data_IF_448156343008
#
_entry.id   IF_448156343008
#
_cell.length_a   1.000
_cell.length_b   1.000
_cell.length_c   1.000
_cell.angle_alpha   90.00
_cell.angle_beta   90.00
_cell.angle_gamma   90.00
#
_symmetry.space_group_name_H-M   'P 1'
#
loop_
_entity.id
_entity.type
_entity.pdbx_description
1 polymer ?
#
# COMPACT_ATOMS: atom_id res chain seq x y z
N UNK A 1 23.61 10.22 -10.52
CA UNK A 1 23.29 9.19 -9.83
C UNK A 1 22.41 8.31 -9.49
N UNK A 2 23.11 7.21 -9.35
CA UNK A 2 22.05 5.91 -9.20
C UNK A 2 20.86 6.02 -8.71
N UNK A 3 19.93 5.76 -9.56
CA UNK A 3 18.50 5.79 -9.01
C UNK A 3 18.05 4.72 -8.75
N UNK A 4 19.00 3.71 -8.52
CA UNK A 4 19.04 2.14 -7.48
C UNK A 4 18.79 1.93 -6.63
N UNK A 5 17.43 1.78 -5.71
CA UNK A 5 17.04 2.23 -4.77
C UNK A 5 16.79 0.47 -4.38
N UNK A 6 17.57 0.09 -3.33
CA UNK A 6 17.33 -1.64 -2.63
C UNK A 6 16.87 -1.12 -1.03
N UNK A 7 16.05 -1.50 -0.97
CA UNK A 7 15.06 -1.54 0.34
C UNK A 7 14.38 -2.65 0.96
N UNK A 8 14.04 -2.95 2.22
CA UNK A 8 12.85 -4.07 2.43
C UNK A 8 12.18 -3.98 1.87
N UNK A 9 11.67 -3.06 1.20
CA UNK A 9 10.21 -3.63 -0.08
C UNK A 9 10.70 -3.96 -1.05
N UNK A 10 11.86 -4.27 -1.47
CA UNK A 10 12.03 -4.51 -2.86
C UNK A 10 13.02 -3.77 -3.41
N UNK A 11 13.73 -4.06 -4.92
CA UNK A 11 14.39 -3.44 -5.52
C UNK A 11 13.40 -2.49 -6.42
N UNK A 12 13.94 -1.23 -6.96
CA UNK A 12 13.26 -0.20 -7.75
C UNK A 12 14.30 0.86 -7.94
N UNK A 13 13.76 1.31 -9.55
CA UNK A 13 14.85 2.86 -10.12
C UNK A 13 13.81 3.05 -10.87
N UNK A 14 14.64 4.54 -11.49
CA UNK A 14 14.30 5.11 -12.67
C UNK A 14 14.65 3.63 -14.11
N UNK A 15 13.85 3.55 -14.69
CA UNK A 15 13.69 2.36 -16.05
C UNK A 15 14.90 3.07 -17.20
N UNK A 16 15.98 2.27 -17.21
CA UNK A 16 17.12 2.57 -18.21
C UNK A 16 18.23 3.29 -17.33
N UNK A 17 18.26 3.68 -16.12
CA UNK A 17 19.29 4.76 -15.73
C UNK A 17 19.95 3.86 -14.57
N UNK A 18 18.85 3.38 -13.52
CA UNK A 18 19.41 2.54 -12.11
C UNK A 18 18.63 1.44 -12.26
N UNK A 19 17.38 1.01 -13.10
CA UNK A 19 16.40 -0.24 -13.12
C UNK A 19 16.60 -0.77 -14.25
N UNK A 20 17.74 -1.99 -14.66
CA UNK A 20 17.36 -2.56 -15.90
C UNK A 20 17.56 -4.03 -16.11
N UNK A 21 17.02 -4.49 -16.91
CA UNK A 21 16.71 -6.11 -17.33
C UNK A 21 17.86 -6.85 -16.71
N UNK A 22 19.27 -6.48 -16.50
CA UNK A 22 20.18 -7.25 -15.74
C UNK A 22 20.21 -7.36 -14.55
N UNK A 23 19.83 -6.30 -13.86
CA UNK A 23 19.71 -6.07 -12.62
C UNK A 23 18.60 -6.93 -12.08
N UNK A 24 17.13 -6.69 -12.85
CA UNK A 24 16.16 -7.39 -12.63
C UNK A 24 16.49 -9.04 -12.94
N UNK A 25 17.10 -9.60 -13.87
CA UNK A 25 17.53 -10.81 -14.18
C UNK A 25 18.24 -11.57 -13.06
N UNK A 26 19.30 -10.65 -12.64
CA UNK A 26 20.19 -10.97 -11.40
C UNK A 26 19.42 -11.04 -9.56
N UNK A 27 18.70 -9.92 -10.04
CA UNK A 27 17.54 -10.06 -8.74
C UNK A 27 16.79 -11.54 -8.81
N UNK A 28 16.56 -11.77 -9.81
CA UNK A 28 15.18 -13.19 -10.00
C UNK A 28 16.06 -14.31 -9.79
N UNK A 29 17.59 -14.38 -9.70
CA UNK A 29 18.14 -15.49 -9.80
C UNK A 29 18.60 -15.73 -8.40
N UNK A 30 18.68 -14.39 -7.81
CA UNK A 30 18.75 -14.47 -6.30
C UNK A 30 17.99 -15.15 -5.40
N UNK A 31 16.41 -14.56 -5.92
CA UNK A 31 15.08 -14.87 -5.42
C UNK A 31 14.99 -16.61 -5.55
N UNK A 32 15.15 -17.47 -6.80
CA UNK A 32 15.47 -18.39 -7.11
C UNK A 32 16.27 -19.26 -5.91
N UNK A 33 17.56 -18.94 -5.74
CA UNK A 33 18.49 -19.34 -4.55
C UNK A 33 17.97 -19.39 -3.48
N UNK A 34 17.12 -18.01 -2.72
CA UNK A 34 17.12 -17.91 -1.66
C UNK A 34 15.06 -18.59 -1.65
N UNK A 35 14.49 -19.11 -2.15
CA UNK A 35 13.18 -20.03 -2.52
C UNK A 35 13.55 -21.09 -2.77
N UNK A 36 15.03 -21.75 -2.72
CA UNK A 36 15.42 -23.06 -2.56
C UNK A 36 15.27 -23.94 -4.16
N UNK A 37 15.12 -23.19 -5.18
CA UNK A 37 15.12 -23.26 -6.57
C UNK A 37 12.99 -23.89 -6.55
N UNK A 38 12.31 -23.21 -5.99
CA UNK A 38 10.91 -23.86 -5.62
C UNK A 38 10.21 -23.22 -6.59
N UNK A 39 8.72 -23.29 -6.70
CA UNK A 39 7.95 -22.90 -7.42
C UNK A 39 7.47 -21.06 -7.26
N UNK A 40 8.17 -20.60 -7.77
CA UNK A 40 7.27 -18.73 -7.83
C UNK A 40 6.41 -18.39 -8.74
N UNK A 41 5.30 -17.98 -8.00
CA UNK A 41 4.05 -16.91 -8.71
C UNK A 41 5.08 -15.32 -9.59
N UNK A 42 4.73 -15.08 -10.50
CA UNK A 42 5.13 -14.21 -11.30
C UNK A 42 3.68 -13.37 -12.03
N UNK A 43 3.66 -11.90 -11.26
CA UNK A 43 2.57 -11.18 -12.00
C UNK A 43 3.37 -9.62 -11.63
N UNK A 44 2.51 -8.68 -12.44
CA UNK A 44 2.53 -7.26 -12.55
C UNK A 44 1.50 -6.32 -12.54
N UNK A 45 1.55 -5.23 -12.56
CA UNK A 45 0.91 -3.94 -12.97
C UNK A 45 0.47 -3.60 -14.48
N UNK A 46 0.09 -2.43 -14.78
CA UNK A 46 0.22 -2.40 -16.54
C UNK A 46 1.04 -1.43 -16.64
N UNK A 47 1.98 -0.98 -15.76
CA UNK A 47 3.26 -0.43 -16.62
C UNK A 47 3.64 -0.67 -18.24
N UNK A 48 4.10 -0.01 -18.75
CA UNK A 48 4.74 -0.26 -20.09
C UNK A 48 5.73 -1.13 -20.23
N UNK A 49 6.89 -0.80 -19.03
CA UNK A 49 7.72 -1.26 -18.84
C UNK A 49 7.68 -3.13 -18.59
N UNK A 50 6.87 -3.27 -18.19
CA UNK A 50 6.95 -4.56 -17.12
C UNK A 50 6.69 -5.70 -18.05
N UNK A 51 6.69 -5.58 -19.66
CA UNK A 51 6.51 -6.52 -20.53
C UNK A 51 8.73 -7.09 -20.82
N UNK A 52 9.34 -5.84 -20.87
CA UNK A 52 10.43 -6.10 -20.64
C UNK A 52 11.07 -7.02 -19.30
N UNK A 53 10.78 -6.34 -18.39
CA UNK A 53 11.09 -6.89 -17.16
C UNK A 53 10.44 -7.98 -16.85
N UNK A 54 9.65 -8.44 -17.10
CA UNK A 54 8.69 -9.97 -16.77
C UNK A 54 9.81 -10.66 -17.65
N UNK A 55 9.79 -10.90 -18.07
CA UNK A 55 11.18 -11.57 -19.28
C UNK A 55 12.32 -11.79 -19.00
N UNK A 56 12.80 -10.95 -18.08
CA UNK A 56 14.18 -10.31 -17.06
C UNK A 56 13.73 -11.25 -16.09
N UNK A 57 12.94 -11.07 -15.10
CA UNK A 57 12.73 -11.66 -13.82
C UNK A 57 12.45 -13.67 -14.64
N UNK A 58 11.90 -14.20 -15.61
CA UNK A 58 11.69 -15.22 -16.32
C UNK A 58 13.09 -15.84 -16.22
N UNK A 59 13.35 -14.95 -17.13
CA UNK A 59 15.23 -15.72 -17.50
C UNK A 59 16.11 -15.81 -16.07
N UNK A 60 15.73 -15.22 -15.15
CA UNK A 60 16.26 -15.30 -13.61
C UNK A 60 15.90 -16.23 -12.68
N UNK A 61 14.92 -16.58 -12.25
CA UNK A 61 14.36 -17.62 -12.00
C UNK A 61 14.35 -18.97 -12.53
N UNK A 62 13.97 -19.30 -13.82
CA UNK A 62 14.16 -20.63 -14.47
C UNK A 62 15.98 -20.50 -14.96
N UNK A 63 16.89 -19.45 -15.21
CA UNK A 63 18.10 -19.98 -14.88
C UNK A 63 18.47 -20.52 -13.28
N UNK A 64 17.88 -20.41 -12.16
CA UNK A 64 18.35 -21.03 -10.62
C UNK A 64 17.09 -22.46 -10.53
N UNK A 65 16.81 -22.62 -11.95
CA UNK A 65 15.81 -24.13 -11.51
C UNK A 65 14.29 -24.00 -11.54
N UNK A 66 13.82 -22.45 -11.01
CA UNK A 66 12.43 -22.32 -10.41
C UNK A 66 11.85 -22.82 -11.37
N UNK A 67 10.60 -23.48 -10.78
CA UNK A 67 9.34 -23.50 -11.97
C UNK A 67 8.39 -22.02 -11.73
N UNK A 68 7.99 -21.29 -12.90
CA UNK A 68 7.29 -20.19 -12.83
C UNK A 68 6.05 -20.38 -13.09
N UNK A 69 5.27 -19.90 -12.26
CA UNK A 69 3.15 -19.62 -12.34
C UNK A 69 3.82 -17.99 -12.80
N UNK A 70 3.39 -17.56 -14.12
CA UNK A 70 2.84 -16.34 -14.62
C UNK A 70 1.32 -15.95 -14.42
N UNK A 71 1.36 -15.24 -13.56
CA UNK A 71 -0.48 -14.58 -13.41
C UNK A 71 -0.72 -13.44 -14.17
N UNK A 72 0.09 -12.91 -14.91
CA UNK A 72 -0.10 -11.77 -15.89
C UNK A 72 -0.28 -10.78 -15.34
N UNK A 73 -1.25 -10.05 -15.58
CA UNK A 73 -1.31 -8.35 -15.17
C UNK A 73 -2.73 -8.80 -14.41
N UNK A 74 -2.31 -8.23 -12.79
CA UNK A 74 -2.98 -8.41 -11.68
C UNK A 74 -3.01 -7.07 -10.89
N UNK A 75 -3.81 -7.09 -9.89
CA UNK A 75 -3.10 -6.26 -8.26
C UNK A 75 -2.33 -7.00 -7.68
N UNK A 76 -1.10 -6.33 -6.98
CA UNK A 76 -0.40 -6.76 -5.89
C UNK A 76 -1.35 -7.61 -5.24
N UNK A 77 -2.38 -7.48 -4.50
CA UNK A 77 -3.32 -8.67 -3.32
C UNK A 77 -3.22 -9.27 -4.23
N UNK A 78 -4.27 -9.47 -5.59
CA UNK A 78 -4.09 -10.79 -6.16
C UNK A 78 -3.21 -11.75 -6.66
N UNK A 79 -1.86 -10.93 -6.33
CA UNK A 79 -0.78 -11.91 -6.81
C UNK A 79 -0.28 -12.44 -5.63
N UNK A 80 -0.59 -11.82 -4.24
CA UNK A 80 -0.18 -12.58 -2.69
C UNK A 80 -1.14 -13.61 -2.53
N UNK A 81 -2.47 -13.46 -2.82
CA UNK A 81 -3.49 -14.43 -2.74
C UNK A 81 -3.27 -15.38 -3.21
N UNK A 82 -2.62 -15.50 -4.59
CA UNK A 82 -2.15 -16.66 -5.69
C UNK A 82 -1.01 -17.48 -4.67
N UNK A 83 -0.13 -16.52 -4.32
CA UNK A 83 0.88 -17.34 -3.73
C UNK A 83 1.01 -18.26 -2.77
N UNK A 84 -0.28 -17.62 -1.64
CA UNK A 84 -0.81 -18.48 -0.81
C UNK A 84 -1.94 -20.03 -1.09
N UNK A 85 -2.57 -19.52 -1.89
CA UNK A 85 -3.89 -20.75 -2.44
C UNK A 85 -2.85 -21.76 -3.70
N UNK A 86 -1.70 -21.30 -4.11
CA UNK A 86 -0.85 -22.40 -5.14
C UNK A 86 0.20 -23.19 -3.97
N UNK A 87 0.19 -22.73 -2.91
CA UNK A 87 1.23 -22.87 -2.02
C UNK A 87 2.83 -22.73 -2.75
N UNK A 88 2.77 -21.71 -3.14
CA UNK A 88 3.99 -21.80 -3.65
C UNK A 88 5.17 -21.09 -3.03
N UNK A 89 6.53 -21.66 -3.61
CA UNK A 89 7.55 -20.76 -2.35
C UNK A 89 7.72 -19.54 -2.48
N UNK A 90 7.81 -18.76 -3.21
CA UNK A 90 7.58 -17.47 -3.08
C UNK A 90 6.77 -16.39 -4.62
N UNK A 91 7.08 -15.40 -4.38
CA UNK A 91 6.35 -14.47 -5.71
C UNK A 91 7.16 -13.31 -5.97
N UNK A 92 7.02 -12.91 -6.93
CA UNK A 92 7.70 -11.71 -7.47
C UNK A 92 6.62 -10.72 -7.87
N UNK A 93 6.13 -9.41 -7.68
CA UNK A 93 5.13 -8.18 -8.50
C UNK A 93 6.36 -7.51 -8.86
N UNK A 94 5.91 -6.99 -10.82
CA UNK A 94 6.79 -6.11 -10.98
C UNK A 94 6.09 -4.75 -10.67
N UNK A 95 6.06 -4.18 -10.30
CA UNK A 95 5.46 -3.02 -9.98
C UNK A 95 5.93 -1.48 -9.44
N UNK A 96 5.83 -0.64 -9.72
CA UNK A 96 6.52 0.47 -9.35
C UNK A 96 5.45 1.58 -8.30
N UNK A 97 3.99 0.65 -7.81
CA UNK A 97 2.93 0.89 -7.08
C UNK A 97 2.34 2.48 -7.33
N UNK A 98 2.85 3.38 -6.53
CA UNK A 98 2.01 4.81 -6.71
C UNK A 98 3.64 5.62 -7.30
N UNK A 99 4.73 5.14 -7.78
CA UNK A 99 5.21 5.98 -8.04
C UNK A 99 5.16 6.31 -9.47
N UNK A 100 5.81 7.46 -10.16
CA UNK A 100 5.62 8.07 -11.97
C UNK A 100 5.75 7.18 -12.53
N UNK A 101 6.03 7.48 -13.91
CA UNK A 101 5.78 6.23 -14.84
C UNK A 101 6.25 5.35 -15.34
N UNK A 102 7.94 6.59 -15.27
CA UNK A 102 9.47 6.17 -15.65
C UNK A 102 9.81 4.66 -14.39
N UNK A 103 9.42 5.15 -13.42
CA UNK A 103 9.69 4.02 -12.64
C UNK A 103 9.54 2.62 -12.17
N UNK A 104 10.18 1.44 -11.65
CA UNK A 104 9.34 0.14 -11.42
C UNK A 104 10.30 -0.44 -10.55
N UNK A 105 9.62 -1.47 -10.27
CA UNK A 105 9.98 -2.23 -9.33
C UNK A 105 9.99 -3.58 -9.29
N UNK A 106 10.96 -4.41 -8.09
CA UNK A 106 10.42 -5.71 -7.81
C UNK A 106 10.10 -6.09 -6.76
N UNK A 107 8.66 -6.44 -6.07
CA UNK A 107 8.60 -6.98 -4.93
C UNK A 107 8.44 -7.80 -4.90
N UNK A 108 9.17 -8.52 -3.62
CA UNK A 108 9.35 -10.05 -3.19
C UNK A 108 8.21 -10.40 -2.25
N UNK A 109 7.99 -11.59 -2.60
CA UNK A 109 6.06 -12.17 -1.80
C UNK A 109 7.13 -13.65 -1.12
N UNK A 110 6.72 -13.86 0.39
CA UNK A 110 6.94 -14.82 0.80
C UNK A 110 6.15 -16.36 0.45
N UNK A 111 6.45 -17.43 0.54
CA UNK A 111 5.28 -18.30 0.71
C UNK A 111 3.84 -18.38 1.73
N UNK A 112 3.91 -17.64 2.57
CA UNK A 112 2.93 -17.25 3.16
C UNK A 112 1.91 -15.78 2.23
N UNK A 113 2.18 -15.26 1.77
CA UNK A 113 1.67 -13.91 0.50
C UNK A 113 2.41 -12.49 1.37
N UNK A 114 3.06 -12.49 2.03
CA UNK A 114 3.33 -11.36 2.84
C UNK A 114 4.67 -11.19 1.88
N UNK A 115 5.19 -9.53 2.08
CA UNK A 115 6.49 -9.11 1.50
C UNK A 115 7.30 -10.13 2.24
N UNK A 116 8.80 -9.75 2.06
CA UNK A 116 10.26 -10.50 2.80
C UNK A 116 9.92 -9.38 4.40
N UNK A 117 9.93 -10.18 5.42
CA UNK A 117 10.71 -9.36 6.03
C UNK A 117 12.42 -8.76 5.99
N UNK A 118 12.61 -8.43 7.06
CA UNK A 118 14.12 -7.22 7.17
C UNK A 118 14.95 -8.16 7.28
N UNK A 119 14.76 -9.08 8.03
CA UNK A 119 15.79 -10.30 7.97
C UNK A 119 16.01 -11.05 6.74
N UNK A 120 14.96 -11.36 6.33
CA UNK A 120 15.30 -11.91 4.49
C UNK A 120 15.61 -11.39 3.60
N UNK A 121 14.79 -10.34 3.76
CA UNK A 121 15.51 -9.15 2.45
C UNK A 121 17.25 -8.66 2.73
N UNK A 122 17.60 -8.44 3.93
CA UNK A 122 19.32 -8.67 3.90
C UNK A 122 19.82 -10.31 3.23
N UNK A 123 19.30 -11.43 3.45
CA UNK A 123 19.93 -12.94 3.27
C UNK A 123 19.23 -12.69 1.61
N UNK A 124 18.64 -12.21 1.02
CA UNK A 124 18.39 -12.21 -0.42
C UNK A 124 19.38 -11.42 -0.76
N UNK A 125 20.08 -9.82 -0.70
CA UNK A 125 20.82 -8.89 -0.63
C UNK A 125 22.20 -9.47 -1.02
N UNK A 126 22.60 -10.52 0.59
CA UNK A 126 23.50 -11.29 0.51
C UNK A 126 23.77 -12.13 -0.74
N UNK A 127 22.41 -12.81 -1.49
CA UNK A 127 22.99 -13.57 -2.36
C UNK A 127 23.20 -12.89 -3.65
N UNK A 128 22.65 -12.32 -3.57
CA UNK A 128 22.54 -10.94 -4.50
C UNK A 128 24.23 -10.40 -4.71
N UNK A 129 24.66 -9.90 -4.02
CA UNK A 129 25.87 -9.71 -3.61
C UNK A 129 27.29 -10.56 -4.16
N UNK A 130 26.36 -11.76 -3.70
CA UNK A 130 27.46 -12.61 -3.74
C UNK A 130 28.58 -12.95 -5.26
N UNK A 131 29.52 -13.15 -5.10
CA UNK A 131 30.21 -13.30 -6.29
C UNK A 131 29.40 -14.51 -7.13
N UNK A 132 29.11 -15.91 -6.79
CA UNK A 132 28.71 -16.66 -7.48
C UNK A 132 26.79 -16.62 -7.29
N UNK A 133 26.08 -16.27 -7.85
CA UNK A 133 24.56 -17.33 -7.73
C UNK A 133 24.20 -18.68 -8.61
N UNK A 134 23.69 -19.51 -7.71
CA UNK A 134 23.82 -20.86 -8.44
C UNK A 134 23.14 -20.52 -9.79
N UNK A 135 23.25 -21.71 -10.88
CA UNK A 135 22.71 -21.88 -11.69
C UNK A 135 22.92 -23.49 -12.07
N UNK A 136 21.49 -23.84 -12.96
CA UNK A 136 21.62 -25.32 -12.89
C UNK A 136 21.75 -25.39 -14.42
N UNK A 137 22.26 -26.43 -14.33
CA UNK A 137 22.68 -27.48 -15.89
C UNK A 137 21.50 -27.06 -16.85
N UNK A 138 21.65 -27.10 -18.18
CA UNK A 138 20.86 -27.56 -19.05
C UNK A 138 19.30 -27.89 -19.15
N UNK A 139 19.71 -28.96 -18.43
CA UNK A 139 18.53 -30.35 -18.37
C UNK A 139 17.96 -30.08 -17.07
N UNK A 140 18.22 -29.15 -16.28
CA UNK A 140 17.52 -28.62 -15.39
C UNK A 140 16.58 -27.08 -14.97
N UNK A 141 17.19 -26.66 -16.26
CA UNK A 141 16.22 -25.52 -16.80
C UNK A 141 14.87 -25.37 -16.23
N UNK A 142 14.16 -24.36 -15.02
CA UNK A 142 12.68 -24.42 -14.95
C UNK A 142 12.16 -24.44 -16.11
N UNK A 143 10.58 -24.51 -15.64
CA UNK A 143 9.69 -24.11 -16.93
C UNK A 143 8.45 -23.02 -16.37
N UNK A 144 8.13 -22.35 -17.33
CA UNK A 144 7.22 -21.17 -17.25
C UNK A 144 5.58 -21.98 -17.87
N UNK A 145 4.81 -21.82 -16.56
CA UNK A 145 3.09 -21.92 -16.91
C UNK A 145 2.55 -20.49 -16.66
N UNK A 146 1.48 -20.94 -17.17
CA UNK A 146 0.04 -19.50 -17.21
C UNK A 146 -0.64 -20.37 -15.95
N UNK A 147 -1.04 -19.03 -15.42
CA UNK A 147 -2.31 -19.22 -14.30
C UNK A 147 -3.54 -18.46 -14.70
N UNK A 148 -4.66 -17.94 -15.22
CA UNK A 148 -5.06 -16.88 -15.20
C UNK A 148 -6.50 -16.63 -14.06
N UNK A 149 -6.01 -17.12 -13.10
CA UNK A 149 -7.24 -17.75 -11.97
C UNK A 149 -7.29 -16.19 -11.06
N UNK A 150 -6.03 -15.47 -11.64
CA UNK A 150 -5.36 -14.18 -10.36
C UNK A 150 -6.78 -13.26 -9.84
N UNK A 151 -7.58 -12.71 -10.77
CA UNK A 151 -8.38 -11.65 -10.75
C UNK A 151 -9.93 -12.67 -10.13
N UNK A 152 -10.23 -13.64 -10.44
CA UNK A 152 -11.24 -14.68 -10.33
C UNK A 152 -11.10 -15.28 -8.83
N UNK A 153 -9.83 -15.76 -8.05
CA UNK A 153 -9.89 -16.22 -7.12
C UNK A 153 -9.54 -14.52 -5.96
N UNK A 154 -9.76 -13.90 -6.20
CA UNK A 154 -9.16 -12.90 -5.40
C UNK A 154 -11.04 -12.32 -5.22
N UNK A 155 -11.51 -12.00 -6.42
CA UNK A 155 -12.79 -11.58 -6.66
C UNK A 155 -13.99 -12.51 -5.43
N UNK A 156 -13.43 -13.77 -5.66
CA UNK A 156 -14.40 -14.70 -5.35
C UNK A 156 -14.42 -14.76 -3.61
N UNK A 157 -12.85 -14.74 -2.99
CA UNK A 157 -12.60 -14.21 -1.55
C UNK A 157 -13.15 -12.99 -1.14
N UNK A 158 -13.22 -12.02 -1.84
CA UNK A 158 -13.69 -10.72 -1.47
C UNK A 158 -15.36 -10.97 -1.07
N UNK A 159 -15.95 -11.22 -2.21
CA UNK A 159 -17.36 -11.46 -2.28
C UNK A 159 -17.92 -12.77 -1.33
N UNK A 160 -17.04 -13.24 -0.47
CA UNK A 160 -17.58 -14.34 0.37
C UNK A 160 -17.78 -13.66 1.41
N UNK A 161 -16.73 -12.22 1.58
CA UNK A 161 -16.76 -11.69 3.33
C UNK A 161 -17.32 -11.02 3.41
N UNK A 162 -18.44 -9.90 2.63
CA UNK A 162 -19.38 -8.89 2.39
C UNK A 162 -21.03 -9.58 2.01
N UNK A 163 -21.56 -8.73 2.90
CA UNK A 163 -23.15 -8.92 2.77
C UNK A 163 -24.03 -8.51 1.11
N UNK A 164 -23.44 -9.43 0.19
CA UNK A 164 -23.44 -9.13 -0.91
C UNK A 164 -24.79 -8.48 -1.51
N UNK A 165 -25.92 -9.35 -0.59
CA UNK A 165 -27.49 -9.02 -1.17
C UNK A 165 -27.95 -7.63 -0.54
N UNK A 166 -27.44 -7.29 0.69
CA UNK A 166 -27.42 -6.14 1.00
C UNK A 166 -27.25 -5.02 0.73
N UNK A 167 -26.07 -5.16 -0.18
CA UNK A 167 -25.04 -4.39 -0.91
C UNK A 167 -25.47 -4.12 -2.65
N UNK A 168 -26.44 -5.22 -3.01
CA UNK A 168 -26.74 -4.77 -4.37
C UNK A 168 -28.36 -4.79 -4.38
N UNK A 169 -29.24 -4.85 -3.20
CA UNK A 169 -30.09 -3.63 -2.61
C UNK A 169 -30.78 -2.26 -3.28
N UNK A 170 -29.15 -1.95 -2.97
CA UNK A 170 -28.72 -0.19 -2.74
C UNK A 170 -28.75 0.32 -4.34
N UNK A 171 -28.26 -0.39 -5.16
CA UNK A 171 -28.17 -0.30 -6.63
C UNK A 171 -26.99 1.33 -6.34
N UNK A 172 -25.91 1.08 -5.77
CA UNK A 172 -25.14 2.27 -5.44
C UNK A 172 -24.69 2.65 -7.14
N UNK A 173 -24.52 3.77 -7.51
CA UNK A 173 -23.70 4.63 -8.16
C UNK A 173 -22.45 4.76 -8.13
N UNK A 174 -21.30 4.54 -8.56
CA UNK A 174 -20.08 4.51 -7.92
C UNK A 174 -19.13 4.95 -9.14
N UNK A 175 -18.17 6.03 -9.41
CA UNK A 175 -17.50 6.76 -9.95
C UNK A 175 -16.48 5.61 -9.71
N UNK A 176 -15.41 5.00 -10.50
CA UNK A 176 -13.98 4.31 -10.06
C UNK A 176 -13.20 4.62 -10.75
N UNK A 177 -11.98 5.59 -10.79
CA UNK A 177 -10.66 5.51 -11.21
C UNK A 177 -9.90 4.46 -10.83
N UNK A 178 -9.28 3.97 -12.25
CA UNK A 178 -8.03 3.01 -11.56
C UNK A 178 -6.76 3.22 -12.57
N UNK A 179 -6.94 4.78 -12.56
CA UNK A 179 -5.66 5.39 -12.97
C UNK A 179 -4.78 4.33 -14.16
N UNK A 180 -5.67 4.18 -15.10
CA UNK A 180 -4.93 3.06 -15.91
C UNK A 180 -3.87 1.85 -15.72
N UNK A 181 -4.38 1.35 -14.77
CA UNK A 181 -3.54 0.60 -13.12
C UNK A 181 -4.18 -0.95 -13.41
N UNK A 182 -3.59 -1.96 -12.37
CA UNK A 182 -4.29 -2.81 -12.37
C UNK A 182 -5.81 -2.79 -11.69
N UNK A 183 -5.99 -2.05 -11.53
CA UNK A 183 -7.33 -1.92 -10.41
C UNK A 183 -8.72 -1.93 -11.75
N UNK A 184 -8.15 -1.32 -12.75
CA UNK A 184 -8.83 -1.75 -14.05
C UNK A 184 -9.56 -3.23 -14.38
N UNK A 185 -8.83 -3.67 -14.37
CA UNK A 185 -9.38 -5.50 -14.39
C UNK A 185 -9.79 -6.18 -13.57
N UNK A 186 -10.13 -5.58 -12.31
CA UNK A 186 -10.95 -6.31 -11.21
C UNK A 186 -11.91 -5.77 -10.31
N UNK A 187 -11.76 -4.14 -10.17
CA UNK A 187 -12.50 -3.69 -9.45
C UNK A 187 -13.98 -2.99 -10.38
N UNK A 188 -13.64 -3.01 -11.59
CA UNK A 188 -15.38 -2.79 -12.55
C UNK A 188 -16.19 -4.23 -11.71
N UNK A 189 -15.15 -5.37 -12.03
CA UNK A 189 -16.16 -6.89 -12.03
C UNK A 189 -16.69 -7.05 -10.73
N UNK A 190 -15.99 -6.57 -9.22
CA UNK A 190 -16.34 -6.29 -8.36
C UNK A 190 -17.85 -5.72 -8.06
N UNK A 191 -17.86 -4.36 -8.60
CA UNK A 191 -19.18 -3.41 -8.28
C UNK A 191 -19.94 -4.30 -9.07
N UNK A 192 -19.75 -4.57 -10.23
CA UNK A 192 -21.08 -4.89 -11.05
C UNK A 192 -21.27 -6.39 -10.21
N UNK A 193 -20.99 -7.07 -10.03
CA UNK A 193 -21.27 -8.67 -9.26
C UNK A 193 -21.74 -8.26 -7.48
N UNK A 194 -21.68 -7.00 -6.74
CA UNK A 194 -22.19 -6.23 -5.81
C UNK A 194 -23.55 -5.54 -6.46
N UNK A 195 -23.75 -5.37 -7.53
CA UNK A 195 -25.20 -4.50 -8.20
C UNK A 195 -25.02 -3.02 -8.20
N UNK A 196 -23.78 -2.46 -8.19
CA UNK A 196 -23.79 -1.37 -8.64
C UNK A 196 -23.85 -0.89 -9.93
N UNK A 197 -23.80 0.39 -10.41
CA UNK A 197 -24.10 1.35 -11.80
C UNK A 197 -22.44 1.58 -11.50
N UNK A 198 -21.55 1.00 -12.09
CA UNK A 198 -19.90 1.75 -12.55
C UNK A 198 -19.97 2.96 -14.04
N UNK A 199 -19.23 4.11 -13.33
CA UNK A 199 -18.85 4.92 -13.92
C UNK A 199 -17.43 4.44 -14.06
N UNK A 200 -16.77 4.28 -15.01
CA UNK A 200 -15.23 4.09 -15.09
C UNK A 200 -14.66 5.16 -15.80
N UNK A 201 -13.46 5.56 -15.07
CA UNK A 201 -12.49 6.73 -15.15
C UNK A 201 -10.96 5.99 -15.08
N UNK A 202 -10.36 6.86 -16.30
CA UNK A 202 -8.83 6.18 -16.48
C UNK A 202 -8.90 4.59 -16.13
N UNK A 203 -9.50 3.85 -17.47
CA UNK A 203 -9.94 2.23 -17.40
C UNK A 203 -9.33 1.73 -18.05
N UNK A 204 -8.35 2.33 -18.62
CA UNK A 204 -8.12 1.49 -19.87
C UNK A 204 -6.47 0.70 -19.05
N UNK A 205 -6.23 -0.38 -19.27
CA UNK A 205 -4.94 -1.07 -18.14
C UNK A 205 -3.89 -1.02 -19.22
N UNK A 206 -3.89 0.07 -19.88
CA UNK A 206 -2.05 0.27 -20.90
C UNK A 206 -0.92 0.71 -19.85
N UNK A 207 -1.19 1.29 -18.76
CA UNK A 207 -0.07 1.67 -18.10
C UNK A 207 0.55 3.00 -18.33
N UNK A 208 -0.51 3.79 -19.03
CA UNK A 208 -0.27 4.96 -19.30
C UNK A 208 -1.19 6.03 -18.73
N UNK A 209 -0.80 6.12 -17.38
CA UNK A 209 -1.13 6.85 -16.23
C UNK A 209 -1.76 8.43 -16.62
N UNK A 210 -3.35 8.52 -16.92
CA UNK A 210 -3.91 9.86 -16.94
C UNK A 210 -3.47 11.08 -15.79
N UNK A 211 -3.16 10.66 -14.74
CA UNK A 211 -2.19 11.37 -13.73
C UNK A 211 -1.39 11.01 -12.76
N UNK A 212 -0.42 11.21 -12.06
CA UNK A 212 0.56 10.61 -11.28
C UNK A 212 -0.68 9.58 -10.38
N UNK A 213 -0.26 8.20 -10.49
CA UNK A 213 -0.76 6.63 -9.80
C UNK A 213 -1.30 7.32 -8.02
N UNK A 214 0.24 7.74 -7.45
CA UNK A 214 -0.47 8.25 -5.94
C UNK A 214 -2.09 8.89 -5.51
N UNK A 215 -3.08 7.74 -5.31
CA UNK A 215 -4.28 8.51 -5.08
C UNK A 215 -4.37 9.74 -3.75
N UNK A 216 -3.85 10.81 -4.56
CA UNK A 216 -3.98 11.84 -3.48
C UNK A 216 -4.47 13.25 -3.70
N UNK A 217 -5.08 13.93 -3.34
CA UNK A 217 -6.61 14.85 -3.49
C UNK A 217 -5.98 15.91 -4.71
N UNK A 218 -4.88 16.00 -4.81
CA UNK A 218 -4.03 16.97 -5.81
C UNK A 218 -4.08 15.88 -7.64
N UNK A 219 -4.30 14.87 -7.45
CA UNK A 219 -4.19 14.34 -8.55
C UNK A 219 -5.86 13.64 -8.67
N UNK A 220 -6.59 14.05 -7.94
CA UNK A 220 -7.92 13.53 -8.41
C UNK A 220 -9.28 14.15 -8.42
N UNK A 221 -9.12 15.89 -9.24
CA UNK A 221 -9.74 16.66 -9.44
C UNK A 221 -10.37 15.92 -10.42
N UNK A 222 -10.38 15.42 -11.61
CA UNK A 222 -10.82 14.83 -12.63
C UNK A 222 -12.62 13.74 -11.87
N UNK A 223 -11.89 12.83 -10.61
CA UNK A 223 -13.33 11.91 -10.18
C UNK A 223 -13.76 13.13 -9.85
N UNK A 224 -13.33 13.49 -8.59
CA UNK A 224 -14.24 14.82 -7.25
C UNK A 224 -15.06 15.42 -8.94
N UNK A 225 -15.38 15.72 -9.95
CA UNK A 225 -15.65 16.62 -10.65
C UNK A 225 -16.78 15.49 -11.46
N UNK A 226 -16.35 14.06 -12.09
CA UNK A 226 -17.10 13.16 -12.70
C UNK A 226 -18.25 12.63 -11.07
N UNK A 227 -17.82 12.85 -9.88
CA UNK A 227 -18.68 12.35 -9.27
C UNK A 227 -20.12 13.05 -9.05
N UNK A 228 -19.84 14.41 -8.77
CA UNK A 228 -21.08 15.26 -8.97
C UNK A 228 -21.86 15.29 -10.01
N UNK A 229 -21.43 15.22 -10.88
CA UNK A 229 -22.06 15.97 -11.96
C UNK A 229 -22.92 14.63 -12.84
N UNK A 230 -22.02 13.16 -12.53
CA UNK A 230 -22.67 11.76 -12.59
C UNK A 230 -23.60 11.37 -11.42
N UNK A 231 -23.75 12.63 -10.29
CA UNK A 231 -24.96 11.92 -9.28
C UNK A 231 -24.32 10.54 -8.71
N UNK A 232 -23.28 10.75 -8.34
CA UNK A 232 -22.38 9.36 -8.15
C UNK A 232 -22.66 9.35 -6.51
N UNK A 233 -23.11 8.38 -5.60
CA UNK A 233 -23.20 8.23 -4.42
C UNK A 233 -21.98 7.75 -3.61
N UNK A 234 -20.81 7.39 -4.67
CA UNK A 234 -19.59 7.84 -3.92
C UNK A 234 -18.27 7.54 -5.30
N UNK A 235 -17.11 8.20 -5.16
CA UNK A 235 -15.71 7.77 -6.19
C UNK A 235 -14.51 7.22 -5.02
N UNK A 236 -14.52 5.82 -6.22
CA UNK A 236 -13.68 5.05 -5.42
C UNK A 236 -11.82 5.41 -6.83
N UNK A 237 -10.51 5.65 -5.97
CA UNK A 237 -9.48 6.12 -6.64
C UNK A 237 -7.91 4.85 -6.34
N UNK A 238 -8.10 3.73 -7.52
CA UNK A 238 -6.75 3.15 -6.89
C UNK A 238 -5.45 3.93 -7.46
N UNK A 239 -4.51 3.32 -7.41
CA UNK A 239 -3.02 2.99 -7.14
C UNK A 239 -2.63 2.09 -8.26
N UNK A 240 -1.69 2.13 -9.06
CA UNK A 240 -1.17 1.24 -9.86
C UNK A 240 -1.22 -0.15 -10.06
N UNK A 241 -1.00 -0.60 -8.91
CA UNK A 241 -1.36 -1.95 -8.24
C UNK A 241 -2.06 -1.90 -7.63
N UNK A 242 -3.09 -1.30 -7.10
CA UNK A 242 -4.40 -1.21 -6.67
C UNK A 242 -4.84 -2.29 -4.97
N UNK A 243 -3.11 -1.82 -4.48
CA UNK A 243 -2.97 -2.38 -2.90
C UNK A 243 -3.84 -0.80 -1.86
N UNK A 244 -4.24 0.01 -2.78
CA UNK A 244 -4.66 1.37 -2.23
C UNK A 244 -6.40 1.81 -2.29
N UNK A 245 -6.76 2.57 -1.97
CA UNK A 245 -7.96 3.16 -2.41
C UNK A 245 -8.33 4.71 -1.63
N UNK A 246 -8.42 5.79 -2.30
CA UNK A 246 -9.04 6.97 -1.86
C UNK A 246 -10.50 7.18 -2.17
N UNK A 247 -11.18 7.75 -1.29
CA UNK A 247 -12.47 8.34 -1.36
C UNK A 247 -13.22 9.54 -1.84
N UNK A 248 -13.81 9.45 -2.47
CA UNK A 248 -14.71 10.39 -2.86
C UNK A 248 -16.26 10.80 -2.40
N UNK A 249 -16.51 12.19 -1.70
CA UNK A 249 -18.06 11.64 -1.19
C UNK A 249 -18.95 12.06 -2.42
N UNK A 250 -20.31 11.80 -2.52
CA UNK A 250 -21.40 12.20 -3.06
C UNK A 250 -21.33 13.70 -3.34
N UNK A 251 -20.68 14.89 -2.44
CA UNK A 251 -20.67 16.39 -3.04
C UNK A 251 -19.26 16.06 -3.86
N UNK A 252 -18.61 15.46 -4.42
CA UNK A 252 -17.29 15.42 -4.92
C UNK A 252 -16.09 15.38 -3.86
N UNK A 253 -16.27 15.98 -2.58
CA UNK A 253 -15.10 15.87 -1.52
C UNK A 253 -14.30 15.02 -1.76
N UNK A 254 -12.79 15.35 -2.10
CA UNK A 254 -11.57 14.14 -1.65
C UNK A 254 -11.85 13.90 -0.18
N UNK A 255 -11.78 12.71 0.31
CA UNK A 255 -10.93 12.75 1.89
C UNK A 255 -9.59 12.33 1.89
N UNK A 256 -9.44 12.71 3.02
CA UNK A 256 -7.82 12.49 2.96
C UNK A 256 -7.57 10.42 2.97
N UNK A 257 -6.22 10.69 2.64
CA UNK A 257 -6.11 9.43 2.40
C UNK A 257 -6.34 8.56 3.99
N UNK A 258 -6.51 8.09 5.26
CA UNK A 258 -6.26 8.15 6.06
C UNK A 258 -8.11 7.85 6.40
N UNK A 259 -8.71 8.35 5.67
CA UNK A 259 -10.53 8.34 5.95
C UNK A 259 -10.69 6.41 5.03
N UNK A 260 -10.02 5.99 4.45
CA UNK A 260 -9.97 4.54 4.00
C UNK A 260 -10.48 3.28 5.11
N UNK A 261 -8.82 3.96 6.06
CA UNK A 261 -8.74 3.22 7.17
C UNK A 261 -9.40 3.51 8.64
N UNK A 262 -9.68 4.83 8.61
CA UNK A 262 -10.81 5.12 9.28
C UNK A 262 -11.82 4.52 9.71
N UNK A 263 -12.65 5.01 8.36
CA UNK A 263 -14.18 4.00 7.70
C UNK A 263 -14.13 2.81 8.21
N UNK A 264 -13.03 1.53 7.57
CA UNK A 264 -13.21 0.65 7.48
C UNK A 264 -12.93 -0.05 8.94
N UNK A 265 -11.89 0.75 10.08
CA UNK A 265 -11.69 0.48 11.25
C UNK A 265 -13.02 0.76 11.78
N UNK A 266 -13.63 1.56 11.83
CA UNK A 266 -15.13 1.86 12.86
C UNK A 266 -16.50 1.12 12.30
N UNK A 267 -16.11 0.36 10.69
CA UNK A 267 -17.55 -0.48 10.38
C UNK A 267 -16.62 -2.13 10.94
N UNK A 268 -15.87 -2.24 10.96
CA UNK A 268 -15.12 -3.70 11.70
C UNK A 268 -15.29 -3.56 12.97
N UNK A 269 -14.85 -2.55 13.79
CA UNK A 269 -15.12 -2.56 15.30
C UNK A 269 -16.46 -2.90 15.66
N UNK A 270 -17.43 -2.33 15.02
CA UNK A 270 -19.16 -2.21 15.28
C UNK A 270 -19.32 -3.30 14.88
N UNK A 271 -18.61 -4.17 14.22
CA UNK A 271 -18.84 -6.13 14.04
C UNK A 271 -18.07 -6.97 14.62
N UNK A 272 -17.03 -6.57 14.96
CA UNK A 272 -16.11 -7.24 15.55
C UNK A 272 -14.70 -6.60 16.13
N UNK A 273 -14.72 -6.59 17.25
CA UNK A 273 -14.28 -6.19 18.58
C UNK A 273 -12.78 -6.85 18.22
N UNK A 274 -11.50 -6.25 18.83
CA UNK A 274 -10.12 -6.51 18.89
C UNK A 274 -8.97 -5.68 18.35
N UNK A 275 -7.94 -5.86 18.43
CA UNK A 275 -6.64 -5.44 18.53
C UNK A 275 -6.78 -4.93 16.53
N UNK A 276 -6.36 -3.68 16.68
CA UNK A 276 -6.05 -2.50 15.52
C UNK A 276 -4.55 -2.28 15.06
N UNK A 277 -4.15 -2.85 13.94
CA UNK A 277 -2.71 -1.96 13.71
C UNK A 277 -2.85 -1.34 12.78
N UNK A 278 -1.42 0.15 13.27
CA UNK A 278 -1.25 0.49 12.34
C UNK A 278 0.15 1.02 11.71
N UNK A 279 0.58 2.18 11.34
CA UNK A 279 2.37 2.40 11.35
C UNK A 279 2.22 4.17 12.03
N UNK A 280 3.52 4.36 12.91
CA UNK A 280 3.96 5.52 13.08
C UNK A 280 3.34 6.59 13.10
N UNK A 281 2.70 6.93 11.84
CA UNK A 281 2.40 8.07 10.87
C UNK A 281 1.28 7.99 10.41
N UNK A 282 0.51 7.50 10.49
CA UNK A 282 -1.26 7.21 10.77
C UNK A 282 -1.60 8.17 11.73
N UNK A 283 -2.66 8.89 11.29
CA UNK A 283 -3.65 9.84 12.21
C UNK A 283 -4.14 8.99 13.55
N UNK A 284 -4.09 9.82 14.78
CA UNK A 284 -4.37 9.80 15.71
C UNK A 284 -5.88 9.68 16.01
N UNK A 285 -6.20 10.02 15.07
CA UNK A 285 -8.12 9.85 14.98
C UNK A 285 -8.73 7.92 14.67
N UNK A 286 -7.44 7.06 14.49
CA UNK A 286 -7.49 5.85 14.64
C UNK A 286 -7.62 5.49 15.91
N UNK A 287 -7.04 5.90 17.06
CA UNK A 287 -6.99 5.46 18.42
C UNK A 287 -8.74 6.00 18.91
N UNK A 288 -9.04 7.21 18.42
CA UNK A 288 -10.44 8.03 19.06
C UNK A 288 -11.48 7.27 18.53
N UNK A 289 -11.18 6.93 17.36
CA UNK A 289 -12.34 5.72 16.49
C UNK A 289 -12.33 4.36 17.23
N UNK A 290 -11.33 3.69 17.62
CA UNK A 290 -11.10 2.28 18.22
C UNK A 290 -11.30 2.67 19.81
N UNK A 291 -11.08 3.63 20.65
CA UNK A 291 -11.48 3.84 21.69
C UNK A 291 -13.15 3.91 21.76
N UNK A 292 -13.85 4.04 20.95
CA UNK A 292 -15.60 4.28 21.57
C UNK A 292 -15.93 3.12 21.05
N UNK A 293 -15.28 1.76 20.68
CA UNK A 293 -15.21 0.26 20.99
C UNK A 293 -14.71 -0.46 22.13
N UNK A 294 -13.96 0.77 23.03
CA UNK A 294 -12.64 -0.33 23.69
C UNK A 294 -11.76 -1.23 22.91
N UNK A 295 -11.22 -0.78 21.95
CA UNK A 295 -10.50 -1.84 21.31
C UNK A 295 -9.21 -0.89 21.31
N UNK A 296 -8.14 -1.73 21.47
CA UNK A 296 -6.47 -1.24 21.30
C UNK A 296 -6.12 -1.25 20.23
N UNK A 297 -5.25 0.40 19.93
CA UNK A 297 -4.32 -0.24 18.69
C UNK A 297 -3.03 0.02 19.37
N UNK A 298 -2.28 -1.00 17.93
CA UNK A 298 -0.83 -0.83 18.13
C UNK A 298 0.15 0.05 17.03
N UNK A 299 0.79 0.86 17.20
CA UNK A 299 1.82 1.06 16.24
C UNK A 299 3.27 0.53 15.95
N UNK A 300 3.45 0.38 14.38
CA UNK A 300 4.45 -0.32 14.41
C UNK A 300 5.49 0.66 13.50
N UNK A 301 6.74 -0.25 12.77
CA UNK A 301 7.42 1.32 11.91
C UNK A 301 6.17 1.43 10.57
N UNK A 302 7.28 2.50 10.20
CA UNK A 302 6.26 2.57 8.38
C UNK A 302 6.86 1.72 7.89
N UNK A 303 6.08 0.72 6.76
CA UNK A 303 6.10 0.35 5.87
C UNK A 303 4.98 -1.12 5.95
N UNK A 304 4.22 -1.67 5.33
CA UNK A 304 2.82 -2.57 5.05
C UNK A 304 3.70 -3.90 5.82
N UNK A 305 4.82 -3.82 5.97
CA UNK A 305 5.24 -5.23 6.30
C UNK A 305 5.21 -4.98 7.72
N UNK A 306 5.71 -4.01 8.25
CA UNK A 306 5.87 -4.10 9.52
C UNK A 306 4.37 -4.58 10.36
N UNK A 307 3.37 -3.84 9.88
CA UNK A 307 2.19 -3.91 10.37
C UNK A 307 1.36 -5.17 9.78
N UNK A 308 1.59 -5.89 8.76
CA UNK A 308 1.19 -6.95 8.58
C UNK A 308 1.85 -8.00 9.06
N UNK A 309 3.31 -8.12 9.41
CA UNK A 309 3.34 -8.81 10.29
C UNK A 309 2.97 -9.45 11.61
N UNK A 310 2.96 -7.92 12.46
CA UNK A 310 2.23 -7.39 13.42
C UNK A 310 0.74 -7.99 13.52
N UNK A 311 0.08 -8.11 13.01
CA UNK A 311 -1.59 -8.05 12.32
C UNK A 311 -1.36 -9.76 12.57
N UNK A 312 -0.50 -10.19 11.67
CA UNK A 312 -0.80 -11.43 12.03
C UNK A 312 -0.24 -11.92 13.10
N UNK A 313 0.93 -12.02 13.83
CA UNK A 313 1.38 -12.47 15.07
C UNK A 313 0.37 -11.89 16.34
N UNK A 314 -0.26 -11.07 16.30
CA UNK A 314 -1.49 -10.88 17.31
C UNK A 314 -2.51 -10.83 16.94
N UNK A 315 -2.97 -11.60 16.14
CA UNK A 315 -4.35 -11.94 15.11
C UNK A 315 -5.66 -10.46 15.12
N UNK A 316 -4.77 -9.53 14.89
CA UNK A 316 -6.01 -8.15 14.61
C UNK A 316 -6.76 -8.52 13.76
N UNK A 317 -7.97 -7.61 14.13
CA UNK A 317 -9.04 -7.64 13.45
C UNK A 317 -8.85 -7.16 12.10
N UNK A 318 -8.51 -6.11 12.42
CA UNK A 318 -7.74 -4.67 11.03
C UNK A 318 -6.80 -3.86 11.30
N UNK A 319 -6.19 -3.58 10.28
CA UNK A 319 -5.29 -2.88 10.38
C UNK A 319 -4.77 -2.38 8.97
N UNK A 320 -3.74 -1.54 8.72
CA UNK A 320 -3.78 -0.65 7.74
C UNK A 320 -2.73 0.32 7.60
N UNK A 321 -1.98 1.41 7.05
CA UNK A 321 -1.45 2.56 6.82
C UNK A 321 -2.18 3.90 6.25
N UNK A 322 -2.13 5.29 6.85
CA UNK A 322 -2.58 6.10 6.64
C UNK A 322 -2.62 6.77 5.02
N UNK A 323 -2.11 6.10 4.57
CA UNK A 323 -1.99 6.26 2.60
C UNK A 323 -3.23 5.67 1.60
N UNK A 324 -4.13 5.28 2.25
CA UNK A 324 -5.54 4.63 1.61
C UNK A 324 -4.87 3.01 1.40
N UNK A 325 -4.03 2.24 2.33
CA UNK A 325 -4.02 0.98 2.60
C UNK A 325 -4.60 0.31 3.64
N UNK A 326 -5.55 -0.71 3.34
CA UNK A 326 -6.30 -1.31 4.29
C UNK A 326 -5.97 -3.04 4.25
N UNK A 327 -5.70 -3.44 5.15
CA UNK A 327 -5.49 -4.91 5.70
C UNK A 327 -6.56 -5.13 6.76
N UNK A 328 -7.54 -6.32 5.85
CA UNK A 328 -8.37 -7.08 6.00
C UNK A 328 -8.15 -8.51 5.97
N UNK A 329 -8.02 -9.31 7.42
CA UNK A 329 -7.58 -10.63 7.95
C UNK A 329 -7.72 -11.84 7.21
N UNK A 330 -9.38 -11.46 7.52
CA UNK A 330 -10.51 -12.55 6.63
C UNK A 330 -10.47 -13.04 5.41
N UNK A 331 -9.37 -11.90 4.61
CA UNK A 331 -9.23 -12.27 2.86
C UNK A 331 -7.78 -12.29 2.99
N UNK A 332 -6.98 -11.76 3.62
CA UNK A 332 -5.07 -11.82 3.99
C UNK A 332 -4.82 -10.69 4.90
N UNK A 333 -3.56 -10.82 5.19
CA UNK A 333 -2.88 -10.14 5.65
C UNK A 333 -1.69 -9.21 4.82
N UNK A 334 -2.52 -8.31 3.74
CA UNK A 334 -1.70 -7.45 2.51
C UNK A 334 -2.68 -6.25 2.53
N UNK A 335 -1.86 -4.95 2.50
CA UNK A 335 -3.03 -3.72 1.94
C UNK A 335 -3.52 -4.56 0.80
N UNK A 336 -4.92 -3.96 1.16
CA UNK A 336 -6.18 -4.47 -0.34
C UNK A 336 -6.95 -4.16 -0.70
N UNK A 337 -7.06 -2.44 -1.77
CA UNK A 337 -7.96 -1.58 -2.37
C UNK A 337 -9.22 -2.32 -2.52
N UNK A 338 -9.02 -3.33 -2.87
CA UNK A 338 -10.46 -3.99 -3.68
C UNK A 338 -11.27 -4.61 -2.48
N UNK A 339 -10.49 -4.85 -1.43
CA UNK A 339 -11.42 -5.41 -0.67
C UNK A 339 -11.84 -4.38 0.48
N UNK A 340 -11.17 -3.19 0.51
CA UNK A 340 -11.69 -2.33 0.96
C UNK A 340 -12.73 -1.11 0.41
N UNK A 341 -12.89 -1.45 -0.54
CA UNK A 341 -13.86 -1.05 -1.70
C UNK A 341 -15.32 -1.76 -0.71
N UNK A 342 -15.24 -3.16 -1.37
CA UNK A 342 -16.28 -4.24 -0.87
C UNK A 342 -16.75 -3.94 0.37
N UNK A 343 -16.16 -3.22 1.77
CA UNK A 343 -16.30 -3.39 2.99
C UNK A 343 -17.15 -1.86 3.17
N UNK A 344 -16.57 -0.50 2.69
CA UNK A 344 -17.05 0.63 2.32
C UNK A 344 -18.69 0.81 1.95
N UNK A 345 -18.50 -0.41 0.63
CA UNK A 345 -19.89 -0.13 0.52
C UNK A 345 -21.16 -1.68 1.21
N UNK A 346 -20.89 -1.93 1.78
CA UNK A 346 -21.19 -2.75 3.17
C UNK A 346 -21.69 -1.84 4.21
N UNK A 347 -20.84 -0.59 4.31
CA UNK A 347 -20.72 -0.20 5.61
C UNK A 347 -22.10 0.79 5.04
N UNK A 348 -22.02 1.74 3.89
CA UNK A 348 -23.24 2.23 3.10
C UNK A 348 -24.53 1.36 3.16
N UNK A 349 -24.36 -0.01 3.12
CA UNK A 349 -25.70 -0.63 2.65
C UNK A 349 -26.18 -0.92 3.79
N UNK A 350 -25.54 -0.46 5.31
CA UNK A 350 -25.85 -1.75 6.32
C UNK A 350 -26.36 -0.09 7.20
N UNK A 351 -25.57 1.26 7.37
CA UNK A 351 -26.66 2.50 7.36
C UNK A 351 -27.34 3.22 7.57
N UNK A 352 -27.60 2.86 5.41
CA UNK A 352 -28.34 3.93 5.09
C UNK A 352 -27.81 5.49 4.82
N UNK A 353 -26.57 5.25 5.66
CA UNK A 353 -25.63 6.83 5.90
C UNK A 353 -25.16 7.45 4.29
N UNK A 354 -25.42 8.16 3.52
CA UNK A 354 -23.78 8.40 2.74
C UNK A 354 -22.65 8.70 3.50
N UNK A 355 -21.51 8.34 2.46
CA UNK A 355 -20.14 8.69 2.81
C UNK A 355 -19.72 10.13 3.22
N UNK A 356 -20.09 11.24 3.01
CA UNK A 356 -19.79 12.63 3.81
C UNK A 356 -20.56 12.30 5.50
N UNK A 357 -21.81 11.78 5.42
CA UNK A 357 -21.85 12.03 6.78
C UNK A 357 -21.28 10.39 7.36
N UNK A 358 -21.21 9.70 7.16
CA UNK A 358 -19.86 9.08 7.51
C UNK A 358 -18.42 9.22 8.00
N UNK A 359 -17.71 10.05 6.84
CA UNK A 359 -17.41 10.61 7.34
C UNK A 359 -17.10 12.25 8.35
N UNK A 360 -18.33 12.76 8.50
CA UNK A 360 -18.12 13.84 9.04
C UNK A 360 -18.53 13.42 11.08
N UNK A 361 -18.74 12.32 10.54
CA UNK A 361 -19.04 11.23 12.22
C UNK A 361 -17.54 10.66 12.63
N UNK A 362 -16.43 11.00 11.86
CA UNK A 362 -15.02 10.65 12.19
C UNK A 362 -14.41 11.56 12.79
N UNK A 363 -13.48 11.64 14.14
CA UNK A 363 -12.40 12.86 14.47
C UNK A 363 -11.90 12.96 13.45
N UNK A 364 -11.62 14.72 13.64
CA UNK A 364 -10.77 15.26 12.22
C UNK A 364 -9.65 16.17 13.10
N UNK A 365 -8.25 15.65 12.12
CA UNK A 365 -6.90 16.13 12.57
C UNK A 365 -6.77 16.74 11.04
N UNK A 366 -5.72 17.38 11.04
CA UNK A 366 -4.93 17.99 9.66
C UNK A 366 -3.40 17.37 9.57
N UNK A 367 -3.05 16.65 8.65
CA UNK A 367 -1.79 16.61 8.67
C UNK A 367 -1.10 17.45 7.62
N UNK A 368 0.36 17.52 7.70
CA UNK A 368 1.15 18.36 6.81
C UNK A 368 2.60 17.25 6.76
N UNK A 369 2.28 17.00 5.44
CA UNK A 369 3.38 16.43 5.70
C UNK A 369 4.44 16.65 4.49
N UNK A 370 5.91 16.55 5.29
CA UNK A 370 6.75 17.37 3.65
C UNK A 370 8.20 17.17 3.49
N UNK A 371 8.89 17.06 3.34
CA UNK A 371 10.40 16.57 2.97
C UNK A 371 11.30 17.85 2.95
N UNK A 372 12.25 17.58 3.50
CA UNK A 372 13.63 18.46 3.68
C UNK A 372 14.93 18.04 3.32
N UNK A 373 14.92 18.54 2.35
CA UNK A 373 16.51 18.49 1.63
C UNK A 373 17.99 19.03 2.72
N UNK A 374 18.24 17.69 3.31
CA UNK A 374 19.50 18.27 3.92
C UNK A 374 20.44 17.15 3.68
N UNK A 375 21.78 17.35 4.08
CA UNK A 375 22.79 16.35 4.37
C UNK A 375 22.78 16.06 5.30
N UNK A 376 23.05 15.04 5.96
CA UNK A 376 23.11 13.86 7.15
C UNK A 376 23.06 14.29 8.82
N UNK A 377 21.93 15.15 8.85
CA UNK A 377 21.27 15.72 10.58
C UNK A 377 21.86 14.79 11.07
N UNK A 378 22.76 15.23 12.46
CA UNK A 378 22.92 14.36 13.59
C UNK A 378 21.56 14.31 14.57
N UNK A 379 20.72 13.09 13.87
CA UNK A 379 19.66 12.84 14.48
C UNK A 379 19.72 13.03 16.47
N UNK A 380 20.82 12.90 16.91
CA UNK A 380 21.42 12.55 18.44
C UNK A 380 21.59 14.05 19.13
N UNK A 381 21.58 14.93 18.28
CA UNK A 381 21.55 16.35 18.58
C UNK A 381 20.08 16.99 18.16
N UNK A 382 19.56 16.79 17.39
CA UNK A 382 18.31 16.90 17.03
C UNK A 382 17.24 16.10 17.90
N UNK A 383 17.58 15.08 18.53
CA UNK A 383 17.15 14.28 20.03
C UNK A 383 16.80 15.10 20.80
N UNK A 384 17.78 15.98 21.34
CA UNK A 384 18.49 16.56 22.39
C UNK A 384 17.33 17.84 22.38
N UNK A 385 17.68 18.68 21.23
CA UNK A 385 17.00 20.13 21.25
C UNK A 385 14.92 19.79 20.91
N UNK A 386 14.62 18.58 20.81
CA UNK A 386 13.25 18.35 20.66
C UNK A 386 12.73 18.18 21.58
N UNK A 387 13.86 16.97 23.12
CA UNK A 387 13.71 17.22 23.94
C UNK A 387 13.39 18.03 25.42
N UNK A 388 14.20 19.42 24.69
CA UNK A 388 14.55 20.66 25.50
C UNK A 388 13.52 21.30 25.01
N UNK A 389 12.99 21.10 23.96
CA UNK A 389 11.62 21.97 23.70
C UNK A 389 10.11 21.55 24.33
N UNK A 390 9.77 20.27 23.72
CA UNK A 390 9.06 19.24 24.19
C UNK A 390 8.81 18.43 25.38
N UNK A 391 9.00 19.14 26.70
CA UNK A 391 9.71 18.91 28.00
C UNK A 391 8.84 17.29 28.69
N UNK A 392 7.16 17.98 28.61
CA UNK A 392 6.20 17.28 28.75
C UNK A 392 5.90 16.29 27.72
N UNK A 393 6.23 15.71 26.45
CA UNK A 393 5.80 14.84 25.39
C UNK A 393 5.88 13.82 25.61
N UNK A 394 5.26 12.71 25.08
CA UNK A 394 5.68 11.48 24.88
C UNK A 394 6.91 11.21 23.83
N UNK A 395 7.86 10.29 23.94
CA UNK A 395 8.83 10.18 22.64
C UNK A 395 8.57 8.85 21.87
N UNK A 396 8.40 8.69 20.91
CA UNK A 396 9.30 7.06 20.56
C UNK A 396 10.11 6.72 18.99
N UNK A 397 11.09 6.43 19.34
CA UNK A 397 12.01 6.08 18.71
C UNK A 397 12.00 4.91 17.75
N UNK A 398 10.87 4.36 17.66
CA UNK A 398 11.23 3.10 16.53
C UNK A 398 11.42 3.26 15.59
N UNK A 399 11.21 3.90 15.11
CA UNK A 399 11.64 4.62 13.98
C UNK A 399 11.44 6.31 13.56
N UNK A 400 12.75 6.59 13.03
CA UNK A 400 13.10 7.85 13.20
C UNK A 400 12.39 8.86 14.87
N UNK A 401 12.70 9.77 14.62
CA UNK A 401 11.84 10.27 16.19
C UNK A 401 10.22 10.73 15.81
N UNK A 402 9.12 10.06 16.98
CA UNK A 402 7.51 10.77 17.29
C UNK A 402 7.87 11.22 18.57
N UNK A 403 7.18 12.55 18.49
CA UNK A 403 6.53 12.94 19.55
C UNK A 403 5.52 13.10 19.95
N UNK A 404 5.07 12.53 20.43
CA UNK A 404 3.58 12.74 20.64
C UNK A 404 3.32 13.55 22.28
N UNK A 405 2.15 14.69 21.73
CA UNK A 405 1.86 15.67 22.41
C UNK A 405 0.52 15.41 22.77
N UNK A 406 -0.44 16.17 23.70
CA UNK A 406 -1.52 16.08 23.90
C UNK A 406 -2.88 15.71 22.57
N UNK A 407 -2.86 16.29 21.89
CA UNK A 407 -3.79 16.87 20.95
C UNK A 407 -3.09 16.67 19.51
N UNK A 408 -1.82 16.48 19.15
CA UNK A 408 -0.59 16.33 18.14
C UNK A 408 0.16 15.42 17.80
N UNK A 409 0.92 15.65 17.15
CA UNK A 409 2.08 14.56 17.18
C UNK A 409 3.18 15.86 16.15
N UNK A 410 4.29 14.78 16.41
CA UNK A 410 5.38 15.52 15.09
C UNK A 410 6.48 14.39 14.78
N UNK A 411 6.29 13.39 13.58
CA UNK A 411 7.35 12.50 13.36
C UNK A 411 8.22 13.16 12.39
N UNK A 412 9.55 12.54 12.97
CA UNK A 412 10.95 12.74 11.49
C UNK A 412 11.60 11.69 11.31
N UNK A 413 12.08 11.33 10.69
CA UNK A 413 12.36 10.12 9.94
C UNK A 413 13.16 10.65 8.72
N UNK A 414 14.19 9.30 8.20
CA UNK A 414 14.74 9.58 7.33
C UNK A 414 13.95 8.54 6.29
N UNK A 415 14.24 9.14 4.87
CA UNK A 415 13.81 8.61 3.85
C UNK A 415 14.40 7.40 3.26
N UNK A 416 13.89 6.33 3.36
CA UNK A 416 14.48 4.87 3.48
C UNK A 416 15.01 4.71 1.67
N UNK A 417 14.41 5.95 1.14
CA UNK A 417 14.31 6.10 -0.36
C UNK A 417 14.66 7.24 -1.30
N UNK A 418 15.35 8.23 -0.43
CA UNK A 418 15.59 9.17 -0.91
C UNK A 418 16.50 10.32 0.20
N UNK A 419 17.53 10.74 -0.09
CA UNK A 419 18.49 11.47 0.48
C UNK A 419 17.28 13.00 1.07
N UNK A 420 16.66 12.12 2.03
CA UNK A 420 16.04 13.86 2.63
C UNK A 420 15.14 13.00 3.66
N UNK A 421 15.10 14.12 4.64
CA UNK A 421 14.46 13.58 5.94
C UNK A 421 12.64 14.19 5.16
N UNK A 422 12.00 13.01 5.64
CA UNK A 422 10.23 13.32 6.04
C UNK A 422 10.02 14.10 7.53
N UNK A 423 9.54 15.07 7.97
CA UNK A 423 8.67 15.82 8.41
C UNK A 423 7.27 15.61 9.12
N UNK A 424 6.68 14.76 9.29
CA UNK A 424 4.73 15.21 9.32
C UNK A 424 4.56 15.59 10.37
N UNK A 425 3.69 16.46 10.68
CA UNK A 425 3.11 17.15 11.87
C UNK A 425 1.45 16.90 11.56
N UNK A 426 0.65 16.87 13.05
CA UNK A 426 -0.84 16.59 12.86
C UNK A 426 -1.10 17.08 14.08
N UNK A 427 -2.32 17.99 13.82
CA UNK A 427 -3.25 18.71 15.13
C UNK A 427 -4.55 19.01 14.72
N UNK A 428 -5.52 19.41 15.77
CA UNK A 428 -6.72 19.75 15.81
C UNK A 428 -7.20 20.61 14.63
N UNK A 429 -6.06 21.98 14.63
CA UNK A 429 -6.35 23.20 13.57
C UNK A 429 -5.36 22.73 12.14
N UNK A 430 -5.56 23.23 10.95
CA UNK A 430 -4.51 23.42 10.45
C UNK A 430 -3.26 24.29 10.60
N UNK A 431 -3.33 25.47 10.89
CA UNK A 431 -2.68 26.26 11.47
C UNK A 431 -1.63 25.69 12.68
N UNK A 432 -2.25 25.05 13.79
CA UNK A 432 -1.64 24.34 14.66
C UNK A 432 -0.50 23.22 14.53
N UNK A 433 -0.97 22.18 12.66
CA UNK A 433 0.01 21.84 12.48
C UNK A 433 1.14 22.05 11.52
N UNK A 434 0.80 23.47 10.87
CA UNK A 434 1.49 24.43 10.10
C UNK A 434 2.64 24.48 10.99
N UNK A 435 2.63 25.41 12.40
CA UNK A 435 3.64 25.83 13.52
C UNK A 435 4.07 25.12 14.17
N UNK A 436 3.72 23.56 13.91
CA UNK A 436 4.53 22.88 14.85
C UNK A 436 5.66 22.31 13.56
N UNK A 437 5.40 21.79 12.17
CA UNK A 437 6.03 21.66 11.16
C UNK A 437 7.13 22.77 11.11
N UNK A 438 6.52 24.36 11.17
CA UNK A 438 7.70 25.55 10.82
C UNK A 438 8.62 25.47 11.74
N UNK A 439 8.28 25.27 13.77
CA UNK A 439 9.06 24.84 14.38
C UNK A 439 10.13 24.04 14.52
N UNK A 440 9.13 22.67 13.89
CA UNK A 440 10.68 21.37 13.89
C UNK A 440 11.46 22.07 12.36
N UNK A 441 11.24 22.46 11.53
CA UNK A 441 12.00 22.57 10.45
C UNK A 441 13.20 23.60 11.17
N UNK A 442 12.74 24.30 11.72
CA UNK A 442 13.77 25.41 12.41
C UNK A 442 14.81 24.95 12.94
N UNK A 443 14.88 23.31 13.70
CA UNK A 443 15.63 22.93 14.30
C UNK A 443 16.93 22.40 13.42
N UNK A 444 16.33 22.38 11.89
CA UNK A 444 17.74 21.99 10.43
C UNK A 444 18.10 22.99 10.03
N UNK A 445 17.91 24.42 10.64
CA UNK A 445 18.47 25.29 9.73
C UNK A 445 19.44 26.46 10.69
N UNK A 446 19.84 25.67 12.00
CA UNK A 446 20.96 26.38 12.29
C UNK A 446 21.74 25.54 13.13
N UNK A 447 22.22 24.58 11.75
CA UNK A 447 24.08 23.84 11.93
C UNK A 447 24.44 24.47 10.94
#
# INVERSE_FOLDING_TARGET
MDSLMISISGVRGIVGEGFTPEIVARFSAAFAAFTGNGTVVVGSDTRTSNYMFKYAVFSGLLSGGSQVIDVGVCPTPSLQLMVEKLKADGGIVITGSHNPAQWNALKFVRSDGLFLYPEQAEILLKIYNGRKIGRVQWDKVGKVRKDSMAIKNHLDKVLQTVKREKIRSKRFKVVLDSCNGAGALISPKLLQRLGCQVVGLNSRPDGRFAHSPEPVASNLTQLSQLVESEKADIGFAHDADADRVAIVTEQGRILPEDYSLLLATKFTLANKRGLVVTNLSTTRALEEVAEQFNCPVKRTKIGDIHVSRCMKEKKAVIGGEGNGGVILPQIHYARDGIAAIALLLEYLAETNESISKLASNLPHYYIIKRKLETTRENFSLLKIRLKKEFREAKFNFLDGIKVDLDKSWIHIRHSGTEPVIRIITEAKTKREAEDLYKLTSSFFKTA
#
